data_IF_904292353094
#
_entry.id   IF_904292353094
#
_cell.length_a   1.000
_cell.length_b   1.000
_cell.length_c   1.000
_cell.angle_alpha   90.00
_cell.angle_beta   90.00
_cell.angle_gamma   90.00
#
_symmetry.space_group_name_H-M   'P 1'
#
loop_
_entity.id
_entity.type
_entity.pdbx_description
1 polymer ?
#
# COMPACT_ATOMS: atom_id res chain seq x y z
N UNK A 1 -10.73 -27.31 -17.53
CA UNK A 1 -11.19 -25.70 -17.21
C UNK A 1 -11.17 -25.89 -15.62
N UNK A 2 -11.75 -27.15 -15.19
CA UNK A 2 -11.64 -27.07 -13.84
C UNK A 2 -10.82 -26.83 -12.84
N UNK A 3 -9.01 -27.47 -12.98
CA UNK A 3 -8.05 -27.17 -12.39
C UNK A 3 -7.71 -25.91 -12.25
N UNK A 4 -7.85 -24.79 -13.60
CA UNK A 4 -7.32 -23.67 -13.53
C UNK A 4 -8.07 -23.19 -12.77
N UNK A 5 -9.36 -22.98 -12.63
CA UNK A 5 -10.40 -22.72 -11.28
C UNK A 5 -10.10 -22.56 -9.81
N UNK A 6 -9.70 -24.15 -9.68
CA UNK A 6 -9.09 -24.89 -8.49
C UNK A 6 -7.81 -24.05 -8.12
N UNK A 7 -6.85 -23.28 -8.71
CA UNK A 7 -6.00 -22.94 -8.84
C UNK A 7 -6.18 -21.62 -8.51
N UNK A 8 -7.13 -20.81 -8.97
CA UNK A 8 -7.08 -19.60 -8.85
C UNK A 8 -7.74 -19.16 -7.63
N UNK A 9 -8.84 -19.83 -7.22
CA UNK A 9 -9.68 -19.58 -6.05
C UNK A 9 -8.66 -20.21 -4.93
N UNK A 10 -7.49 -21.28 -5.25
CA UNK A 10 -6.64 -21.52 -3.77
C UNK A 10 -5.67 -20.67 -3.67
N UNK A 11 -5.48 -19.45 -4.54
CA UNK A 11 -4.80 -18.52 -4.80
C UNK A 11 -5.18 -16.95 -3.84
N UNK A 12 -6.83 -16.91 -4.01
CA UNK A 12 -7.71 -16.04 -3.80
C UNK A 12 -7.98 -15.83 -2.21
N UNK A 13 -7.73 -17.31 -1.71
CA UNK A 13 -8.08 -17.76 0.03
C UNK A 13 -6.62 -17.37 0.16
N UNK A 14 -5.32 -17.99 -0.08
CA UNK A 14 -4.40 -17.71 0.16
C UNK A 14 -4.21 -15.67 0.29
N UNK A 15 -4.14 -15.10 -0.65
CA UNK A 15 -4.49 -13.86 -0.61
C UNK A 15 -5.18 -13.25 0.16
N UNK A 16 -6.13 -13.71 0.95
CA UNK A 16 -6.74 -13.08 1.48
C UNK A 16 -6.48 -13.34 2.91
N UNK A 17 -6.41 -14.12 3.01
CA UNK A 17 -5.57 -14.68 4.76
C UNK A 17 -4.66 -13.89 4.92
N UNK A 18 -3.53 -14.03 3.97
CA UNK A 18 -2.63 -13.13 4.08
C UNK A 18 -2.59 -11.47 4.04
N UNK A 19 -3.71 -10.57 3.52
CA UNK A 19 -4.05 -9.47 4.08
C UNK A 19 -4.85 -9.17 5.09
N UNK A 20 -5.92 -10.21 5.69
CA UNK A 20 -5.69 -10.49 7.38
C UNK A 20 -4.76 -10.77 8.12
N UNK A 21 -3.56 -11.63 7.86
CA UNK A 21 -2.77 -11.40 8.77
C UNK A 21 -1.97 -10.06 8.99
N UNK A 22 -1.99 -9.22 7.53
CA UNK A 22 -1.07 -8.10 7.92
C UNK A 22 -1.88 -6.79 8.21
N UNK A 23 -3.50 -7.13 8.19
CA UNK A 23 -4.18 -5.77 9.00
C UNK A 23 -3.63 -6.38 10.43
N UNK A 24 -3.66 -7.63 10.97
CA UNK A 24 -3.27 -7.87 12.39
C UNK A 24 -2.12 -7.16 12.83
N UNK A 25 -1.10 -7.42 11.74
CA UNK A 25 0.06 -6.81 12.59
C UNK A 25 0.23 -5.29 12.30
N UNK A 26 -0.38 -4.71 11.50
CA UNK A 26 -0.77 -3.47 11.12
C UNK A 26 -1.83 -2.70 12.11
N UNK A 27 -2.58 -3.34 13.15
CA UNK A 27 -2.89 -3.10 13.94
C UNK A 27 -2.58 -3.41 15.92
N UNK A 28 -1.99 -4.34 15.50
CA UNK A 28 -0.84 -4.14 16.76
C UNK A 28 0.40 -3.61 16.80
N UNK A 29 1.12 -3.16 15.89
CA UNK A 29 1.99 -2.21 15.27
C UNK A 29 1.11 -0.59 16.38
N UNK A 30 0.16 -0.33 15.52
CA UNK A 30 -0.58 0.60 16.47
C UNK A 30 -0.89 0.96 17.29
N UNK A 31 -1.07 -0.43 17.61
CA UNK A 31 -1.40 -0.24 19.48
C UNK A 31 -0.38 -0.11 20.16
N UNK A 32 1.03 -0.61 19.69
CA UNK A 32 2.29 -0.58 20.70
C UNK A 32 3.08 1.14 20.28
N UNK A 33 2.54 1.48 18.99
CA UNK A 33 2.81 2.92 19.06
C UNK A 33 2.14 3.81 19.72
N UNK A 34 0.69 3.64 20.04
CA UNK A 34 0.00 4.26 20.97
C UNK A 34 0.15 4.30 22.46
N UNK A 35 0.62 2.99 23.31
CA UNK A 35 0.85 2.96 23.78
C UNK A 35 2.55 3.14 24.62
N UNK A 36 3.40 3.32 23.88
CA UNK A 36 4.79 3.96 23.64
C UNK A 36 4.33 5.57 23.77
N UNK A 37 3.87 6.36 22.74
CA UNK A 37 3.46 7.44 23.43
C UNK A 37 2.77 7.40 24.79
N UNK A 38 1.89 7.20 25.09
CA UNK A 38 1.33 7.10 26.40
C UNK A 38 2.41 6.90 27.67
N UNK A 39 2.97 5.70 27.16
CA UNK A 39 4.06 5.60 28.10
C UNK A 39 5.11 7.01 28.32
N UNK A 40 5.03 7.56 27.54
CA UNK A 40 5.84 9.32 27.24
C UNK A 40 5.07 10.42 27.64
N UNK A 41 3.59 9.85 27.55
CA UNK A 41 2.88 11.03 28.02
C UNK A 41 2.96 12.24 27.32
N UNK A 42 2.75 11.91 26.33
CA UNK A 42 3.12 12.34 24.50
C UNK A 42 1.84 12.20 23.59
N UNK A 43 0.79 13.30 23.79
CA UNK A 43 -0.30 13.21 22.20
C UNK A 43 0.28 13.12 20.81
N UNK A 44 -0.02 12.58 19.94
CA UNK A 44 0.19 12.85 18.75
C UNK A 44 0.09 13.99 18.25
N UNK A 45 -0.83 14.92 18.76
CA UNK A 45 -0.97 16.15 18.28
C UNK A 45 0.83 16.96 18.59
N UNK A 46 1.05 16.90 19.69
CA UNK A 46 2.01 17.72 20.15
C UNK A 46 3.45 16.85 19.54
N UNK A 47 3.18 15.54 19.33
CA UNK A 47 4.67 14.98 18.40
C UNK A 47 4.53 15.78 17.01
N UNK A 48 3.56 15.99 16.37
CA UNK A 48 2.93 16.35 15.38
C UNK A 48 3.79 17.97 15.15
N UNK A 49 3.19 18.69 16.08
CA UNK A 49 3.69 19.99 15.85
C UNK A 49 5.10 20.23 16.29
N UNK A 50 6.03 19.19 17.31
CA UNK A 50 6.98 19.29 17.71
C UNK A 50 7.56 18.71 16.38
N UNK A 51 7.49 17.66 15.22
CA UNK A 51 8.04 17.57 14.05
C UNK A 51 7.94 18.70 13.18
N UNK A 52 7.14 19.52 13.29
CA UNK A 52 6.83 20.50 12.06
C UNK A 52 8.13 21.94 12.24
N UNK A 53 8.78 21.81 13.53
CA UNK A 53 9.69 22.85 14.01
C UNK A 53 10.79 22.38 13.99
N UNK A 54 12.14 23.18 12.98
CA UNK A 54 13.36 22.78 12.48
C UNK A 54 14.18 23.37 13.95
N UNK A 55 13.67 24.02 14.64
CA UNK A 55 14.29 24.39 15.61
C UNK A 55 14.57 23.41 16.87
N UNK A 56 13.87 22.04 16.82
CA UNK A 56 13.81 21.16 17.68
C UNK A 56 14.79 20.07 17.52
N UNK A 57 15.34 20.50 16.03
CA UNK A 57 16.30 19.53 15.76
C UNK A 57 17.75 19.99 15.66
N UNK A 58 18.64 19.12 15.85
CA UNK A 58 20.10 19.41 15.08
C UNK A 58 20.20 19.42 13.68
N UNK A 59 21.04 20.59 12.62
CA UNK A 59 20.63 20.42 11.07
C UNK A 59 20.46 19.08 10.61
N UNK A 60 22.13 18.49 10.97
CA UNK A 60 22.13 16.98 10.66
C UNK A 60 21.04 16.01 10.43
N UNK A 61 20.10 15.80 11.52
CA UNK A 61 18.85 15.38 12.20
C UNK A 61 17.86 15.78 11.33
N UNK A 62 17.45 16.90 11.03
CA UNK A 62 16.86 17.54 10.55
C UNK A 62 16.79 17.31 8.96
N UNK A 63 18.07 17.16 8.47
CA UNK A 63 18.28 17.01 6.89
C UNK A 63 17.84 15.61 6.54
N UNK A 64 17.84 14.41 7.45
CA UNK A 64 17.66 13.21 7.91
C UNK A 64 16.39 12.94 7.96
N UNK A 65 15.48 13.34 8.57
CA UNK A 65 14.11 13.60 9.19
C UNK A 65 13.60 13.61 7.51
N UNK A 66 13.99 15.06 6.43
CA UNK A 66 13.29 15.34 5.86
C UNK A 66 13.60 14.15 4.53
N UNK A 67 15.02 13.94 4.07
CA UNK A 67 15.20 12.86 3.46
C UNK A 67 13.86 11.69 3.44
N UNK A 68 14.47 11.28 5.21
CA UNK A 68 13.93 9.84 5.00
C UNK A 68 11.96 10.50 4.48
N UNK A 69 11.35 11.59 5.25
CA UNK A 69 10.10 11.90 4.47
C UNK A 69 9.77 11.56 2.80
N UNK A 70 11.03 12.59 2.25
CA UNK A 70 10.89 12.35 0.58
C UNK A 70 10.86 10.73 0.43
N UNK A 71 11.75 10.11 0.67
CA UNK A 71 12.29 8.74 0.57
C UNK A 71 10.57 8.09 0.44
N UNK A 72 10.14 7.77 1.79
CA UNK A 72 8.41 7.44 2.63
C UNK A 72 7.65 8.27 1.19
N UNK A 73 7.48 9.03 0.75
CA UNK A 73 6.44 10.01 -0.22
C UNK A 73 6.87 9.35 -1.61
N UNK A 74 7.96 9.67 -1.90
CA UNK A 74 8.33 8.95 -3.52
C UNK A 74 7.76 7.69 -3.41
N UNK A 75 8.21 6.42 -2.59
CA UNK A 75 7.74 4.72 -2.45
C UNK A 75 6.00 4.85 -2.19
N UNK A 76 5.72 5.95 -1.64
CA UNK A 76 4.18 5.74 -1.50
C UNK A 76 3.77 6.29 -2.93
N UNK A 77 4.18 7.26 -3.54
CA UNK A 77 3.55 7.66 -4.99
C UNK A 77 4.26 6.30 -5.95
N UNK A 78 5.02 6.13 -5.78
CA UNK A 78 5.17 5.22 -6.92
C UNK A 78 4.45 3.89 -6.55
N UNK A 79 4.18 3.53 -5.19
CA UNK A 79 3.13 2.05 -5.16
C UNK A 79 1.79 2.41 -5.59
N UNK A 80 1.06 3.66 -5.32
CA UNK A 80 -0.15 4.19 -5.40
C UNK A 80 -0.18 4.18 -7.70
N UNK A 81 1.18 4.69 -8.05
CA UNK A 81 0.72 4.55 -9.47
C UNK A 81 0.91 2.57 -9.91
N UNK A 82 1.35 1.74 -9.21
CA UNK A 82 1.56 0.88 -9.20
C UNK A 82 0.26 0.22 -9.42
N UNK A 83 -0.36 0.98 -8.40
CA UNK A 83 -2.39 -0.04 -8.16
C UNK A 83 -2.82 0.51 -9.73
N UNK A 84 -2.83 -0.32 -10.39
CA UNK A 84 -3.81 -0.17 -11.26
C UNK A 84 -5.47 0.00 -10.93
N UNK A 85 -5.75 1.19 -11.35
CA UNK A 85 -7.28 1.65 -11.39
C UNK A 85 -7.91 0.94 -11.66
N UNK A 86 -9.20 0.08 -11.19
CA UNK A 86 -9.93 -1.01 -11.59
C UNK A 86 -11.49 -0.73 -12.57
N UNK A 87 -11.25 0.74 -12.75
CA UNK A 87 -12.16 1.65 -13.50
C UNK A 87 -11.50 1.80 -14.66
N UNK A 88 -10.40 1.80 -15.23
CA UNK A 88 -9.51 2.13 -16.36
C UNK A 88 -9.43 0.61 -16.72
N UNK A 89 -9.26 -0.41 -16.11
CA UNK A 89 -8.79 -1.97 -16.29
C UNK A 89 -10.29 -1.91 -16.76
N UNK A 90 -11.48 -2.26 -16.19
CA UNK A 90 -12.85 -3.06 -17.00
C UNK A 90 -12.72 -1.68 -18.47
N UNK A 91 -13.14 -0.88 -18.12
CA UNK A 91 -12.33 0.14 -19.68
C UNK A 91 -12.42 -0.34 -20.73
N UNK A 92 -10.76 -0.75 -20.43
CA UNK A 92 -10.37 -1.21 -21.33
C UNK A 92 -10.38 -2.89 -21.36
N UNK A 93 -10.68 -3.64 -20.61
CA UNK A 93 -11.85 -5.40 -21.05
C UNK A 93 -12.57 -4.83 -21.70
N UNK A 94 -13.53 -3.86 -21.45
CA UNK A 94 -14.97 -3.51 -22.34
C UNK A 94 -14.29 -3.18 -23.83
N UNK A 95 -13.49 -2.38 -24.03
CA UNK A 95 -12.76 -1.86 -25.67
C UNK A 95 -12.46 -3.32 -26.05
N UNK A 96 -11.75 -4.11 -25.55
CA UNK A 96 -11.03 -5.27 -25.98
C UNK A 96 -12.35 -6.00 -26.44
N UNK A 97 -13.13 -6.17 -26.09
CA UNK A 97 -14.58 -7.48 -26.40
C UNK A 97 -14.82 -6.81 -27.88
N UNK A 98 -14.94 -5.78 -28.22
CA UNK A 98 -14.87 -5.10 -29.62
C UNK A 98 -14.13 -5.54 -31.19
N UNK A 99 -12.70 -6.25 -30.46
CA UNK A 99 -11.86 -6.42 -31.25
C UNK A 99 -12.46 -8.25 -31.81
N UNK A 100 -12.54 -8.34 -32.86
CA UNK A 100 -13.55 -9.80 -33.46
C UNK A 100 -12.12 -10.66 -33.42
N UNK A 101 -12.48 -11.59 -32.91
CA UNK A 101 -11.33 -12.70 -32.61
C UNK A 101 -11.46 -13.58 -33.85
N UNK A 102 -10.42 -12.95 -34.63
CA UNK A 102 -10.09 -13.57 -36.06
C UNK A 102 -9.45 -15.26 -35.63
N UNK A 103 -10.29 -16.07 -35.30
CA UNK A 103 -9.50 -17.70 -35.11
C UNK A 103 -8.71 -17.93 -36.23
N UNK A 104 -7.54 -17.92 -36.17
CA UNK A 104 -6.58 -18.70 -36.92
C UNK A 104 -7.21 -19.94 -36.86
N UNK A 105 -7.65 -20.47 -38.43
CA UNK A 105 -7.59 -21.79 -38.50
C UNK A 105 -6.33 -22.24 -38.97
N UNK A 106 -5.46 -22.85 -38.42
CA UNK A 106 -4.52 -23.55 -38.78
C UNK A 106 -5.01 -24.48 -39.32
N UNK A 107 -4.64 -25.18 -40.71
CA UNK A 107 -5.14 -26.30 -41.34
C UNK A 107 -4.23 -27.95 -40.68
#
# INVERSE_FOLDING_TARGET
MEDKDRKTESLILQNQNKINQLQIHLDNQAREEDQFLKDLNISLEQLSTFIENSSNFTEENWQQLNQHKQLLNDKLKARLETIRNPKDVKRNYASLQGIDRHWIHVR
#
